data_IF_920601196590
#
_entry.id   IF_920601196590
#
_cell.length_a   1.000
_cell.length_b   1.000
_cell.length_c   1.000
_cell.angle_alpha   90.00
_cell.angle_beta   90.00
_cell.angle_gamma   90.00
#
_symmetry.space_group_name_H-M   'P 1'
#
loop_
_entity.id
_entity.type
_entity.pdbx_description
1 polymer ?
#
# COMPACT_ATOMS: atom_id res chain seq x y z
N UNK A 1 -17.57 -3.77 -6.12
CA UNK A 1 -16.66 -3.72 -4.90
C UNK A 1 -16.22 -3.44 -4.00
N UNK A 2 -15.68 -3.92 -2.80
CA UNK A 2 -15.89 -3.63 -1.35
C UNK A 2 -14.70 -2.56 -1.36
N UNK A 3 -15.02 -1.64 -0.41
CA UNK A 3 -14.45 -0.25 -0.79
C UNK A 3 -13.57 -0.48 1.30
N UNK A 4 -12.30 -1.18 0.81
CA UNK A 4 -11.40 -1.32 2.24
C UNK A 4 -10.80 -0.13 2.25
N UNK A 5 -10.66 0.67 3.86
CA UNK A 5 -10.12 2.01 4.01
C UNK A 5 -9.30 1.70 4.66
N UNK A 6 -7.78 2.12 4.84
CA UNK A 6 -6.70 1.73 5.65
C UNK A 6 -6.63 3.33 6.22
N UNK A 7 -6.60 3.49 7.59
CA UNK A 7 -6.06 4.76 8.38
C UNK A 7 -4.93 4.25 8.21
N UNK A 8 -4.09 5.71 7.80
CA UNK A 8 -2.74 6.47 8.13
C UNK A 8 -2.59 7.10 8.87
N UNK A 9 -1.67 7.31 9.38
CA UNK A 9 -1.53 9.03 10.09
C UNK A 9 -0.45 9.74 8.75
N UNK A 10 -0.44 11.42 9.70
CA UNK A 10 -0.31 12.51 8.71
C UNK A 10 0.86 12.33 7.57
N UNK A 11 2.02 12.07 8.57
CA UNK A 11 3.59 12.13 7.95
C UNK A 11 3.32 10.82 7.02
N UNK A 12 2.50 10.22 6.72
CA UNK A 12 2.77 9.08 6.10
C UNK A 12 1.77 8.95 4.84
N UNK A 13 0.38 9.92 4.76
CA UNK A 13 -0.33 10.79 3.98
C UNK A 13 1.07 11.55 3.58
N UNK A 14 1.88 12.72 4.06
CA UNK A 14 2.93 13.74 3.37
C UNK A 14 3.32 13.20 2.26
N UNK A 15 4.38 11.87 2.79
CA UNK A 15 5.46 11.40 1.67
C UNK A 15 4.09 10.62 1.18
N UNK A 16 3.50 9.95 0.87
CA UNK A 16 2.58 9.94 -0.32
C UNK A 16 1.77 11.28 -1.05
N UNK A 17 1.83 12.03 -0.48
CA UNK A 17 1.43 13.25 -1.22
C UNK A 17 2.30 13.54 -2.73
N UNK A 18 3.23 13.72 -1.58
CA UNK A 18 5.44 14.02 -2.33
C UNK A 18 5.39 13.05 -2.91
N UNK A 19 5.24 11.46 -3.18
CA UNK A 19 5.44 10.81 -4.27
C UNK A 19 4.33 10.44 -5.58
N UNK A 20 3.75 11.52 -4.98
CA UNK A 20 2.20 11.36 -6.30
C UNK A 20 2.15 12.81 -7.17
N UNK A 21 2.06 12.08 -8.22
CA UNK A 21 2.25 13.41 -9.61
C UNK A 21 0.83 14.36 -9.27
N UNK A 22 0.91 15.18 -9.70
CA UNK A 22 0.18 16.38 -9.67
C UNK A 22 -1.28 16.30 -10.29
N UNK A 23 -1.03 15.47 -11.38
CA UNK A 23 -1.90 14.83 -12.80
C UNK A 23 -2.47 13.56 -12.51
N UNK A 24 -1.94 12.72 -11.11
CA UNK A 24 -2.25 11.01 -11.08
C UNK A 24 -3.72 11.38 -9.83
N UNK A 25 -4.31 10.33 -10.24
CA UNK A 25 -5.60 9.84 -8.93
C UNK A 25 -4.76 9.46 -8.39
N UNK A 26 -5.32 8.54 -6.77
CA UNK A 26 -4.71 7.91 -5.83
C UNK A 26 -4.87 6.45 -6.61
N UNK A 27 -5.50 6.25 -6.74
CA UNK A 27 -5.41 4.60 -7.66
C UNK A 27 -4.56 4.68 -9.09
N UNK A 28 -4.26 5.47 -9.40
CA UNK A 28 -3.26 5.53 -10.61
C UNK A 28 -1.96 5.46 -9.58
N UNK A 29 -1.19 6.78 -8.44
CA UNK A 29 -0.56 6.24 -8.10
C UNK A 29 -0.20 4.95 -7.09
N UNK A 30 -1.03 4.32 -6.64
CA UNK A 30 -1.07 2.87 -6.23
C UNK A 30 -0.80 1.91 -6.72
N UNK A 31 -1.50 2.09 -7.75
CA UNK A 31 -1.41 0.85 -9.17
C UNK A 31 -0.05 1.09 -9.90
N UNK A 32 0.52 2.14 -9.99
CA UNK A 32 2.21 2.77 -10.26
C UNK A 32 2.84 2.02 -8.93
N UNK A 33 2.65 2.57 -8.31
CA UNK A 33 3.61 1.93 -7.06
C UNK A 33 4.08 0.18 -7.00
N UNK A 34 2.55 -0.22 -6.47
CA UNK A 34 2.59 -1.63 -7.05
C UNK A 34 3.12 -2.02 -8.15
N UNK A 35 2.72 -1.57 -9.27
CA UNK A 35 3.45 -2.18 -10.80
C UNK A 35 5.22 -1.55 -10.64
N UNK A 36 5.65 -1.06 -10.11
CA UNK A 36 6.61 -0.34 -10.19
C UNK A 36 7.80 -1.08 -9.41
N UNK A 37 7.32 -1.90 -8.39
CA UNK A 37 8.40 -3.09 -7.13
C UNK A 37 8.59 -4.05 -7.33
N UNK A 38 8.21 -4.56 -8.88
CA UNK A 38 8.27 -5.67 -9.57
C UNK A 38 7.28 -6.81 -9.47
N UNK A 39 7.81 -8.18 -9.38
CA UNK A 39 7.13 -9.75 -9.60
C UNK A 39 6.68 -9.95 -8.11
N UNK A 40 6.46 -8.97 -7.27
CA UNK A 40 5.85 -9.84 -5.87
C UNK A 40 4.16 -8.84 -5.21
N UNK A 41 3.87 -7.83 -6.30
CA UNK A 41 2.61 -7.07 -5.93
C UNK A 41 1.73 -6.83 -6.52
N UNK A 42 1.39 -7.82 -7.99
CA UNK A 42 0.12 -7.80 -8.45
C UNK A 42 -1.10 -8.07 -7.36
N UNK A 43 -2.02 -7.58 -7.75
CA UNK A 43 -3.46 -7.70 -6.41
C UNK A 43 -3.87 -8.89 -6.68
N UNK A 44 -3.49 -10.08 -5.53
CA UNK A 44 -3.55 -11.03 -5.85
C UNK A 44 -2.88 -11.82 -5.37
N UNK A 45 -1.45 -11.76 -5.57
CA UNK A 45 0.21 -12.25 -5.70
C UNK A 45 0.09 -13.20 -4.80
N UNK A 46 -0.18 -12.36 -3.77
CA UNK A 46 0.30 -12.72 -1.90
C UNK A 46 -0.59 -13.98 -1.89
N UNK A 47 -0.06 -15.39 -1.69
CA UNK A 47 -0.80 -15.93 -1.22
C UNK A 47 -1.34 -15.85 0.24
N UNK A 48 -2.04 -16.48 0.93
CA UNK A 48 -3.21 -16.06 1.82
C UNK A 48 -1.78 -16.26 3.22
N UNK A 49 -1.36 -16.69 2.80
CA UNK A 49 -0.15 -17.21 4.36
C UNK A 49 0.85 -16.17 3.90
N UNK A 50 1.49 -15.53 2.83
CA UNK A 50 2.08 -14.44 2.75
C UNK A 50 1.33 -13.19 2.82
N UNK A 51 0.00 -13.09 2.62
CA UNK A 51 -0.63 -11.77 3.20
C UNK A 51 -0.73 -11.70 4.81
N UNK A 52 -0.72 -12.71 5.38
CA UNK A 52 -1.30 -12.75 7.34
C UNK A 52 0.71 -12.30 7.29
N UNK A 53 1.69 -12.76 6.58
CA UNK A 53 2.96 -12.45 7.23
C UNK A 53 3.65 -11.16 7.46
N UNK A 54 2.74 -10.44 6.09
CA UNK A 54 3.12 -9.01 5.45
C UNK A 54 2.15 -8.29 6.60
N UNK A 55 1.22 -8.80 6.89
CA UNK A 55 0.17 -7.79 7.97
C UNK A 55 0.85 -7.66 8.78
N UNK A 56 0.86 -8.82 9.79
CA UNK A 56 2.07 -9.40 10.91
C UNK A 56 3.05 -8.35 11.36
N UNK A 57 3.91 -8.47 10.10
CA UNK A 57 4.87 -7.41 10.53
C UNK A 57 4.61 -5.80 10.25
N UNK A 58 3.36 -5.31 9.54
CA UNK A 58 2.58 -4.05 9.74
C UNK A 58 2.40 -3.63 10.99
N UNK A 59 2.24 -5.22 11.76
CA UNK A 59 1.19 -4.54 12.96
C UNK A 59 1.96 -4.34 14.10
N UNK A 60 3.01 -4.96 13.79
CA UNK A 60 4.38 -4.97 15.21
C UNK A 60 5.06 -3.76 14.59
N UNK A 61 5.15 -3.33 13.83
CA UNK A 61 5.23 -1.99 13.38
C UNK A 61 4.53 -0.93 14.10
N UNK A 62 3.03 -1.02 13.59
CA UNK A 62 2.59 0.00 14.52
C UNK A 62 2.24 -0.41 15.96
N UNK A 63 2.64 -1.22 16.55
CA UNK A 63 2.61 -1.18 18.03
C UNK A 63 3.92 -0.71 19.24
N UNK A 64 4.85 -0.66 17.93
CA UNK A 64 6.63 -0.03 18.27
C UNK A 64 5.92 1.56 18.57
#
# INVERSE_FOLDING_TARGET
>A
MSRTSIPIDTDTKDRLDEAKRENETWDEFLLRVVASTGEGMSPGTLLDKEAENAMEIVREGRER
#
